data_IF_085933279153
#
_entry.id   IF_085933279153
#
_cell.length_a   1.000
_cell.length_b   1.000
_cell.length_c   1.000
_cell.angle_alpha   90.00
_cell.angle_beta   90.00
_cell.angle_gamma   90.00
#
_symmetry.space_group_name_H-M   'P 1'
#
loop_
_entity.id
_entity.type
_entity.pdbx_description
1 polymer ?
#
# COMPACT_ATOMS: atom_id res chain seq x y z
N UNK A 1 -8.84 1.28 8.75
CA UNK A 1 -7.61 1.19 7.94
C UNK A 1 -7.86 1.72 6.61
N UNK A 2 -6.97 2.26 6.10
CA UNK A 2 -6.59 2.76 4.19
C UNK A 2 -6.10 2.69 3.72
N UNK A 3 -6.27 2.70 2.41
CA UNK A 3 -5.22 1.73 1.55
C UNK A 3 -4.75 3.18 1.10
N UNK A 4 -3.67 3.40 0.52
CA UNK A 4 -2.96 4.56 -0.33
C UNK A 4 -1.64 4.96 0.23
N UNK A 5 -1.81 6.62 -0.20
CA UNK A 5 -0.60 7.25 0.50
C UNK A 5 -1.60 8.57 0.52
N UNK A 6 -1.36 9.67 1.46
CA UNK A 6 -1.33 10.98 1.68
C UNK A 6 -0.03 12.13 1.30
N UNK A 7 -0.88 12.70 0.53
CA UNK A 7 -0.01 13.84 -0.30
C UNK A 7 -0.18 15.23 0.34
N UNK A 8 0.49 15.94 0.39
CA UNK A 8 0.21 17.49 1.18
C UNK A 8 0.92 18.68 -0.41
N UNK A 9 -0.17 18.83 -0.87
CA UNK A 9 0.05 19.95 -2.07
C UNK A 9 -0.17 21.77 -1.66
N UNK A 10 0.49 22.50 -2.43
CA UNK A 10 0.18 24.11 -2.61
C UNK A 10 0.55 24.37 -4.02
N UNK A 11 -0.71 25.01 -4.13
CA UNK A 11 -0.88 25.50 -5.83
C UNK A 11 -1.00 26.96 -5.70
N UNK A 12 -0.64 27.77 -6.82
CA UNK A 12 -1.06 28.89 -7.64
C UNK A 12 -2.20 28.74 -7.77
N UNK A 13 -3.09 29.94 -8.13
CA UNK A 13 -4.32 29.77 -8.79
C UNK A 13 -4.69 30.67 -10.16
N UNK A 14 -3.45 31.53 -10.50
CA UNK A 14 -2.81 32.15 -11.89
C UNK A 14 -3.40 33.28 -11.45
N UNK A 15 -4.41 34.15 -10.62
CA UNK A 15 -5.03 35.40 -11.16
C UNK A 15 -3.96 36.27 -10.75
N UNK A 16 -3.86 37.37 -11.77
CA UNK A 16 -3.56 38.41 -11.52
C UNK A 16 -3.68 39.16 -10.24
N UNK A 17 -3.22 39.60 -9.32
CA UNK A 17 -2.57 40.24 -8.04
C UNK A 17 -3.42 39.26 -7.17
N UNK A 18 -3.13 37.83 -6.74
CA UNK A 18 -3.04 37.03 -6.02
C UNK A 18 -1.59 37.03 -5.37
N UNK A 19 -1.45 36.79 -4.58
CA UNK A 19 -0.12 36.37 -3.48
C UNK A 19 0.45 35.80 -3.82
N UNK A 20 -0.26 34.17 -4.53
CA UNK A 20 0.11 32.91 -5.08
C UNK A 20 1.30 33.21 -6.00
N UNK A 21 1.07 34.44 -6.74
CA UNK A 21 1.61 34.20 -8.01
C UNK A 21 3.13 35.75 -7.83
N UNK A 22 2.86 36.00 -7.12
CA UNK A 22 3.81 37.46 -7.05
C UNK A 22 5.19 37.16 -7.20
N UNK A 23 5.72 37.71 -7.82
CA UNK A 23 7.15 37.63 -9.04
C UNK A 23 8.67 37.70 -7.97
N UNK A 24 8.28 38.22 -6.97
CA UNK A 24 9.34 38.06 -5.74
C UNK A 24 8.73 37.46 -4.82
N UNK A 25 7.48 37.35 -4.22
CA UNK A 25 7.41 36.66 -2.79
C UNK A 25 5.82 35.83 -2.66
N UNK A 26 6.08 34.80 -3.74
CA UNK A 26 4.84 34.18 -4.01
C UNK A 26 4.53 33.13 -2.59
N UNK A 27 3.41 33.24 -2.16
CA UNK A 27 2.64 32.92 -1.08
C UNK A 27 1.44 31.75 -1.73
N UNK A 28 2.13 30.63 -1.97
CA UNK A 28 0.87 29.20 -2.38
C UNK A 28 0.15 29.09 -1.41
N UNK A 29 -1.33 28.87 -2.39
CA UNK A 29 -2.55 28.59 -1.35
C UNK A 29 -2.31 26.91 -1.37
N UNK A 30 -3.17 26.54 0.58
CA UNK A 30 -2.61 25.10 1.11
C UNK A 30 -2.44 25.52 2.83
N UNK A 31 -2.31 23.88 3.38
CA UNK A 31 -2.26 22.99 2.57
C UNK A 31 -3.59 22.14 1.97
N UNK A 32 -3.40 21.33 0.64
CA UNK A 32 -3.89 20.59 0.20
C UNK A 32 -3.54 19.48 0.34
N UNK A 33 -4.48 18.28 1.01
CA UNK A 33 -4.14 16.94 1.68
C UNK A 33 -4.77 16.20 0.78
N UNK A 34 -4.15 15.53 -0.25
CA UNK A 34 -4.83 14.34 -0.98
C UNK A 34 -4.48 12.87 -0.65
N UNK A 35 -5.48 11.89 -0.51
CA UNK A 35 -5.74 10.60 -0.28
C UNK A 35 -5.82 9.73 -1.32
N UNK A 36 -4.76 9.00 -2.15
CA UNK A 36 -4.64 8.55 -2.91
C UNK A 36 -4.49 7.02 -3.26
N UNK A 37 -5.23 6.11 -3.37
CA UNK A 37 -5.50 4.60 -3.38
C UNK A 37 -6.12 3.70 -4.18
N UNK A 38 -5.54 2.42 -4.76
CA UNK A 38 -6.33 1.93 -5.40
C UNK A 38 -7.81 0.28 -4.95
N UNK A 39 -7.88 0.59 -5.33
CA UNK A 39 -9.82 -0.70 -5.01
C UNK A 39 -10.16 -1.04 -5.84
N UNK A 40 -10.53 -2.84 -5.64
CA UNK A 40 -11.35 -3.59 -6.71
C UNK A 40 -10.84 -2.95 -8.15
N UNK A 41 -9.30 -2.67 -8.41
CA UNK A 41 -9.11 -2.49 -9.94
C UNK A 41 -9.39 -0.64 -10.08
N UNK A 42 -9.86 -0.24 -9.02
CA UNK A 42 -10.25 1.02 -9.59
C UNK A 42 -9.15 2.01 -8.38
N UNK A 43 -8.50 2.97 -9.29
CA UNK A 43 -8.09 4.11 -8.76
C UNK A 43 -8.66 4.98 -8.03
N UNK A 44 -8.76 5.72 -6.64
CA UNK A 44 -9.41 6.48 -6.44
C UNK A 44 -8.70 7.71 -5.68
N UNK A 45 -9.08 9.01 -5.34
CA UNK A 45 -8.41 9.70 -4.99
C UNK A 45 -9.90 11.30 -4.18
N UNK A 46 -8.98 11.39 -3.11
CA UNK A 46 -10.24 12.50 -2.02
C UNK A 46 -9.49 13.24 -1.60
N UNK A 47 -9.90 14.20 -1.22
CA UNK A 47 -9.62 15.55 -0.16
C UNK A 47 -9.75 14.93 1.11
N UNK A 48 -8.89 15.97 1.88
CA UNK A 48 -8.47 15.31 3.40
C UNK A 48 -8.61 16.68 4.34
N UNK A 49 -9.60 17.20 5.29
CA UNK A 49 -9.58 18.08 5.66
C UNK A 49 -8.74 18.43 6.36
N UNK A 50 -7.48 19.20 7.19
CA UNK A 50 -6.40 19.12 7.88
C UNK A 50 -6.80 18.36 9.25
N UNK A 51 -8.12 18.83 10.13
CA UNK A 51 -7.88 18.18 10.97
C UNK A 51 -8.16 16.55 10.94
N UNK A 52 -8.56 15.79 10.14
CA UNK A 52 -8.47 14.45 10.00
C UNK A 52 -7.28 14.09 9.58
N UNK A 53 -6.09 14.68 9.01
CA UNK A 53 -5.28 14.27 8.33
C UNK A 53 -4.17 13.63 9.66
N UNK A 54 -4.01 13.59 11.33
CA UNK A 54 -3.42 13.04 12.14
C UNK A 54 -4.46 11.71 11.73
N UNK A 55 -5.56 11.25 11.99
CA UNK A 55 -6.33 9.67 11.71
C UNK A 55 -5.93 9.51 10.34
N UNK A 56 -5.79 9.85 9.41
CA UNK A 56 -5.73 8.95 8.20
C UNK A 56 -4.49 9.01 8.00
N UNK A 57 -3.56 9.57 8.42
CA UNK A 57 -1.94 8.98 8.80
C UNK A 57 -1.80 7.60 9.50
N UNK A 58 -2.42 7.55 10.51
CA UNK A 58 -2.91 6.46 11.48
C UNK A 58 -3.40 5.49 11.13
N UNK A 59 -4.46 5.35 9.94
CA UNK A 59 -5.21 4.65 9.27
C UNK A 59 -4.52 4.00 8.31
N UNK A 60 -3.35 4.73 7.61
CA UNK A 60 -2.42 4.39 6.38
C UNK A 60 -1.31 3.42 7.08
N UNK A 61 -0.96 4.18 7.84
CA UNK A 61 -0.10 2.87 8.71
C UNK A 61 -0.60 1.75 9.20
N UNK A 62 -1.64 1.34 9.98
CA UNK A 62 -2.51 0.50 10.24
C UNK A 62 -2.76 -0.46 8.91
N UNK A 63 -2.67 0.16 8.09
CA UNK A 63 -2.99 -0.23 6.76
C UNK A 63 -1.60 -1.00 6.37
N UNK A 64 -0.32 -0.20 6.26
CA UNK A 64 0.79 -0.79 5.77
C UNK A 64 1.23 -2.04 6.88
N UNK A 65 1.00 -2.04 7.82
CA UNK A 65 1.36 -2.77 9.33
C UNK A 65 0.55 -4.23 8.43
N UNK A 66 -0.98 -4.06 8.44
CA UNK A 66 -1.24 -4.93 8.67
C UNK A 66 -0.96 -6.12 6.96
N UNK A 67 -0.96 -5.15 5.90
CA UNK A 67 -0.67 -6.01 4.31
C UNK A 67 0.65 -6.52 4.47
N UNK A 68 1.81 -6.28 5.25
CA UNK A 68 3.05 -6.49 5.64
C UNK A 68 3.30 -7.97 6.54
N UNK A 69 2.46 -7.92 7.62
CA UNK A 69 1.75 -9.13 8.21
C UNK A 69 1.26 -10.12 7.49
N UNK A 70 0.29 -10.21 6.68
CA UNK A 70 -0.68 -11.00 6.04
C UNK A 70 0.25 -11.76 4.72
N UNK A 71 1.06 -10.82 4.54
CA UNK A 71 1.81 -11.29 3.35
C UNK A 71 3.37 -11.82 3.99
N UNK A 72 3.53 -11.57 4.64
CA UNK A 72 4.65 -12.86 5.76
C UNK A 72 4.05 -14.09 6.19
N UNK A 73 2.86 -13.96 6.91
CA UNK A 73 1.86 -14.84 7.18
C UNK A 73 1.93 -15.87 6.21
N UNK A 74 1.22 -16.06 4.65
CA UNK A 74 0.96 -16.30 3.79
C UNK A 74 2.44 -16.83 3.17
N UNK A 75 3.64 -15.99 3.06
CA UNK A 75 5.18 -16.63 2.58
C UNK A 75 5.32 -17.87 3.75
N UNK A 76 5.06 -17.43 4.79
CA UNK A 76 5.41 -18.98 5.85
C UNK A 76 4.71 -20.00 5.40
N UNK A 77 3.31 -19.93 5.38
CA UNK A 77 2.60 -21.08 5.53
C UNK A 77 3.21 -21.76 4.33
N UNK A 78 3.47 -21.07 3.05
CA UNK A 78 3.72 -21.71 1.90
C UNK A 78 5.82 -22.10 2.33
N UNK A 79 6.29 -21.66 2.83
CA UNK A 79 7.83 -22.59 3.46
C UNK A 79 7.28 -23.45 4.01
N UNK A 80 6.44 -23.15 5.17
CA UNK A 80 6.26 -24.78 6.19
C UNK A 80 5.15 -25.84 5.10
N UNK A 81 4.43 -25.60 4.14
CA UNK A 81 3.80 -26.85 3.53
C UNK A 81 5.10 -27.50 2.10
N UNK A 82 5.81 -26.71 2.05
CA UNK A 82 7.18 -27.08 0.75
C UNK A 82 7.77 -27.83 1.77
N UNK A 83 8.15 -27.75 3.03
CA UNK A 83 8.95 -28.50 3.65
C UNK A 83 8.21 -29.95 4.24
N UNK A 84 6.76 -30.10 4.61
CA UNK A 84 6.33 -30.75 4.80
C UNK A 84 6.02 -32.16 4.09
N UNK A 85 6.07 -31.40 2.44
CA UNK A 85 6.04 -32.22 1.43
C UNK A 85 7.02 -33.00 0.88
N UNK A 86 8.89 -32.51 1.18
CA UNK A 86 10.17 -32.77 0.99
C UNK A 86 10.19 -33.55 2.35
N UNK A 87 9.62 -33.25 3.73
CA UNK A 87 9.88 -34.59 4.81
C UNK A 87 8.87 -35.61 4.09
N UNK A 88 7.67 -35.28 3.98
CA UNK A 88 6.55 -36.75 3.19
C UNK A 88 7.70 -37.58 2.40
N UNK A 89 8.16 -37.47 1.28
CA UNK A 89 8.70 -37.44 0.41
C UNK A 89 10.04 -38.32 0.64
N UNK A 90 10.74 -37.60 1.36
CA UNK A 90 11.85 -38.04 1.91
C UNK A 90 11.73 -39.77 3.23
N UNK A 91 10.43 -39.64 3.67
CA UNK A 91 10.08 -40.80 3.97
C UNK A 91 9.50 -41.51 3.56
N UNK A 92 8.88 -41.78 2.08
CA UNK A 92 8.37 -42.31 1.21
C UNK A 92 9.67 -43.54 0.44
N UNK A 93 9.23 -45.11 1.18
CA UNK A 93 10.05 -46.06 0.43
C UNK A 93 9.95 -45.82 -1.20
N UNK A 94 11.56 -45.80 -1.74
CA UNK A 94 11.38 -45.83 -3.33
C UNK A 94 10.38 -46.73 -3.93
N UNK A 95 9.22 -46.16 -4.50
CA UNK A 95 8.50 -46.51 -5.38
C UNK A 95 8.94 -48.20 -6.40
N UNK A 96 8.77 -48.71 -6.18
CA UNK A 96 8.82 -50.09 -7.13
C UNK A 96 8.87 -50.05 -8.58
N UNK A 97 9.60 -49.34 -9.38
CA UNK A 97 9.42 -49.60 -11.20
C UNK A 97 8.53 -50.55 -11.46
N UNK A 98 7.52 -50.71 -11.97
CA UNK A 98 6.71 -51.80 -12.60
C UNK A 98 6.86 -51.25 -13.98
N UNK A 99 7.76 -51.60 -14.77
CA UNK A 99 7.87 -52.17 -16.25
C UNK A 99 6.90 -52.60 -16.41
N UNK A 100 6.40 -52.50 -17.11
CA UNK A 100 4.99 -52.95 -17.93
C UNK A 100 5.63 -53.61 -19.20
N UNK A 101 5.72 -54.78 -19.70
CA UNK A 101 6.04 -55.16 -21.10
C UNK A 101 5.28 -55.59 -22.14
#
# INVERSE_FOLDING_TARGET
>A
MRPGSLSQQYSACQKPGCKCVDPVHPQKHGPFYQLSYTHGGKSTTQFVRPQFVPEVRMQLANYKKFKALTQQWVTLALELCKLEMQKARSAAPPSATTHQS
#
